data_IF_504997432670
#
_entry.id   IF_504997432670
#
_cell.length_a   1.000
_cell.length_b   1.000
_cell.length_c   1.000
_cell.angle_alpha   90.00
_cell.angle_beta   90.00
_cell.angle_gamma   90.00
#
_symmetry.space_group_name_H-M   'P 1'
#
loop_
_entity.id
_entity.type
_entity.pdbx_description
1 polymer ?
#
# COMPACT_ATOMS: atom_id res chain seq x y z
N UNK A 1 -18.66 -17.72 7.25
CA UNK A 1 -18.49 -16.94 8.26
C UNK A 1 -16.45 -16.73 8.56
N UNK A 2 -16.28 -16.09 8.49
CA UNK A 2 -14.08 -16.00 8.90
C UNK A 2 -14.36 -16.31 10.25
N UNK A 3 -13.33 -17.03 10.64
CA UNK A 3 -12.90 -17.14 12.11
C UNK A 3 -12.11 -15.82 12.44
N UNK A 4 -12.48 -15.77 13.62
CA UNK A 4 -12.03 -14.48 13.96
C UNK A 4 -10.23 -15.22 14.60
N UNK A 5 -9.21 -14.52 13.79
CA UNK A 5 -8.10 -14.81 14.25
C UNK A 5 -7.67 -14.88 16.00
N UNK A 6 -7.21 -15.76 16.58
CA UNK A 6 -6.91 -16.04 18.18
C UNK A 6 -5.90 -15.23 18.60
N UNK A 7 -5.08 -14.67 18.06
CA UNK A 7 -3.78 -13.30 18.00
C UNK A 7 -3.29 -12.98 16.85
N UNK A 8 -2.99 -11.06 16.95
CA UNK A 8 -2.79 -10.10 16.38
C UNK A 8 -3.20 -10.16 15.02
N UNK A 9 -4.71 -9.92 14.88
CA UNK A 9 -5.04 -9.63 13.37
C UNK A 9 -4.35 -8.53 12.64
N UNK A 10 -3.65 -8.77 11.76
CA UNK A 10 -3.20 -8.09 11.36
C UNK A 10 -4.02 -7.68 9.53
N UNK A 11 -3.55 -6.21 9.13
CA UNK A 11 -4.37 -6.05 8.01
C UNK A 11 -2.98 -5.31 7.23
N UNK A 12 -3.38 -5.36 5.99
CA UNK A 12 -2.92 -4.25 5.12
C UNK A 12 -3.22 -3.46 4.10
N UNK A 13 -2.77 -2.01 4.91
CA UNK A 13 -3.74 -0.95 4.44
C UNK A 13 -2.88 -0.87 2.93
N UNK A 14 -3.44 -0.08 1.61
CA UNK A 14 -2.70 0.52 0.37
C UNK A 14 -2.20 1.70 0.31
N UNK A 15 -2.34 2.57 1.60
CA UNK A 15 -1.80 4.09 1.56
C UNK A 15 -1.13 4.03 2.78
N UNK A 16 -0.98 5.50 3.19
CA UNK A 16 -0.52 5.89 4.71
C UNK A 16 -1.46 6.37 5.54
N UNK A 17 -1.80 4.77 6.67
CA UNK A 17 -2.22 5.90 7.80
C UNK A 17 -1.72 6.49 8.52
N UNK A 18 -2.80 8.06 9.04
CA UNK A 18 -4.15 7.83 8.92
C UNK A 18 -4.61 8.99 7.59
N UNK A 19 -3.48 9.54 6.61
CA UNK A 19 -4.07 10.37 5.92
C UNK A 19 -5.28 9.83 4.67
N UNK A 20 -4.82 8.69 4.30
CA UNK A 20 -5.66 8.04 3.20
C UNK A 20 -6.55 6.31 3.79
N UNK A 21 -6.88 6.93 4.81
CA UNK A 21 -7.89 5.42 5.58
C UNK A 21 -9.17 5.27 4.69
N UNK A 22 -10.00 4.36 5.16
CA UNK A 22 -10.78 3.34 4.00
C UNK A 22 -10.83 3.21 2.75
N UNK A 23 -11.89 3.22 2.41
CA UNK A 23 -12.14 2.42 0.70
C UNK A 23 -11.33 3.61 -0.19
N UNK A 24 -10.91 3.19 -1.45
CA UNK A 24 -10.17 3.32 -2.31
C UNK A 24 -8.73 4.17 -1.88
N UNK A 25 -8.23 3.60 -1.01
CA UNK A 25 -7.01 4.03 -0.57
C UNK A 25 -5.70 4.80 -1.60
N UNK A 26 -6.16 3.75 -2.54
CA UNK A 26 -4.50 4.34 -3.54
C UNK A 26 -5.40 4.96 -4.38
N UNK A 27 -6.69 5.35 -5.24
CA UNK A 27 -7.10 5.94 -5.33
C UNK A 27 -7.05 7.73 -4.89
N UNK A 28 -7.50 8.11 -3.73
CA UNK A 28 -7.29 9.58 -3.34
C UNK A 28 -5.93 9.97 -3.37
N UNK A 29 -4.71 9.50 -3.47
CA UNK A 29 -3.83 10.13 -3.59
C UNK A 29 -3.66 10.87 -4.92
N UNK A 30 -4.56 10.11 -6.02
CA UNK A 30 -4.63 10.32 -7.19
C UNK A 30 -4.42 12.73 -7.17
N UNK A 31 -6.03 12.22 -6.97
CA UNK A 31 -6.82 13.80 -7.18
C UNK A 31 -5.91 14.75 -6.03
N UNK A 32 -5.27 14.35 -4.67
CA UNK A 32 -5.03 14.90 -4.16
C UNK A 32 -3.58 15.23 -4.32
N UNK A 33 -3.13 15.08 -5.67
CA UNK A 33 -1.82 15.31 -6.07
C UNK A 33 -0.24 14.65 -4.62
N UNK A 34 -0.67 13.73 -4.44
CA UNK A 34 0.15 13.57 -3.10
C UNK A 34 1.75 13.24 -4.39
N UNK A 35 2.42 13.58 -3.61
CA UNK A 35 4.18 13.17 -4.12
C UNK A 35 4.34 12.29 -3.46
N UNK A 36 3.93 11.26 -2.53
CA UNK A 36 4.50 10.03 -1.64
C UNK A 36 2.99 9.50 -1.42
N UNK A 37 3.07 8.21 -1.79
CA UNK A 37 2.19 6.92 -2.19
C UNK A 37 2.52 5.97 -0.61
N UNK A 38 1.99 4.88 -0.72
CA UNK A 38 2.83 3.84 0.49
C UNK A 38 1.87 2.82 0.91
N UNK A 39 2.53 2.15 1.85
CA UNK A 39 1.71 0.73 2.37
C UNK A 39 1.72 0.86 4.13
N UNK A 40 0.64 0.49 4.74
CA UNK A 40 0.67 0.48 6.15
C UNK A 40 0.07 -1.41 5.75
N UNK A 41 1.28 -1.49 7.33
CA UNK A 41 0.98 -2.50 8.08
C UNK A 41 -0.09 -2.63 9.59
N UNK A 42 -1.10 -3.04 10.01
CA UNK A 42 -1.70 -2.47 11.25
C UNK A 42 -2.56 -3.77 11.84
N UNK A 43 -2.33 -3.31 13.28
CA UNK A 43 -3.72 -3.96 13.79
C UNK A 43 -4.65 -3.80 13.65
N UNK A 44 -5.63 -5.03 13.23
CA UNK A 44 -7.30 -4.55 13.05
C UNK A 44 -7.68 -4.19 14.51
N UNK A 45 -8.99 -3.17 14.46
CA UNK A 45 -9.66 -3.01 15.42
C UNK A 45 -11.02 -3.14 14.96
N UNK A 46 -11.81 -2.42 15.70
CA UNK A 46 -13.37 -2.64 15.52
C UNK A 46 -13.77 -1.64 14.46
N UNK A 47 -12.63 -0.50 14.52
CA UNK A 47 -12.78 0.42 13.47
C UNK A 47 -11.59 -0.25 12.50
N UNK A 48 -12.00 -0.07 11.12
CA UNK A 48 -11.24 -0.66 9.79
C UNK A 48 -10.26 0.88 9.61
N UNK A 49 -8.97 0.40 9.00
CA UNK A 49 -8.10 1.09 8.92
C UNK A 49 -7.59 2.15 9.74
N UNK A 50 -7.72 1.55 10.97
CA UNK A 50 -7.84 2.63 12.54
C UNK A 50 -5.74 2.49 13.46
N UNK A 51 -5.35 3.28 13.61
CA UNK A 51 -4.51 3.04 14.80
C UNK A 51 -3.48 1.68 14.46
N UNK A 52 -2.71 1.28 15.14
CA UNK A 52 -2.18 -0.18 15.92
C UNK A 52 -0.85 -0.08 14.58
N UNK A 53 -0.33 0.87 13.87
CA UNK A 53 0.10 0.93 12.90
C UNK A 53 1.87 -0.27 13.57
N UNK A 54 1.87 -1.36 12.50
CA UNK A 54 3.00 -1.60 12.76
C UNK A 54 4.37 -1.64 12.24
N UNK A 55 4.10 -1.45 10.79
CA UNK A 55 5.08 -0.45 10.19
C UNK A 55 4.43 0.27 8.58
N UNK A 56 4.80 0.81 8.44
CA UNK A 56 4.79 1.80 7.44
C UNK A 56 5.84 2.00 6.17
N UNK A 57 5.72 2.27 5.07
CA UNK A 57 7.19 2.19 4.16
C UNK A 57 5.91 3.66 2.81
N UNK A 58 7.32 4.37 2.44
CA UNK A 58 6.90 5.61 1.13
C UNK A 58 7.10 4.86 0.30
N UNK A 59 6.66 5.42 -1.14
CA UNK A 59 7.14 5.33 -2.42
C UNK A 59 6.96 6.90 -2.84
N UNK A 60 7.93 7.13 -3.79
CA UNK A 60 8.10 8.33 -4.50
C UNK A 60 6.62 8.31 -5.28
N UNK A 61 5.67 9.42 -5.92
CA UNK A 61 4.55 9.66 -6.70
C UNK A 61 4.87 10.13 -7.52
N UNK A 62 4.65 10.41 -8.96
CA UNK A 62 5.20 11.35 -9.92
C UNK A 62 3.51 11.47 -10.82
N UNK A 63 3.38 13.09 -11.06
CA UNK A 63 2.48 13.74 -11.85
C UNK A 63 1.97 12.58 -13.04
N UNK A 64 2.07 12.16 -13.28
CA UNK A 64 1.63 11.22 -14.20
C UNK A 64 1.37 9.36 -14.03
N UNK A 65 1.48 9.26 -12.46
CA UNK A 65 1.32 7.98 -11.90
C UNK A 65 -0.45 8.07 -11.64
N UNK A 66 -0.92 6.90 -11.65
CA UNK A 66 -2.17 6.54 -11.83
C UNK A 66 -2.91 5.53 -10.62
N UNK A 67 -3.82 5.50 -10.42
CA UNK A 67 -4.27 4.34 -9.36
C UNK A 67 -4.68 2.51 -10.01
N UNK A 68 -4.16 2.87 -11.27
CA UNK A 68 -4.51 1.28 -11.79
C UNK A 68 -3.24 1.03 -12.83
N UNK A 69 -3.23 0.08 -12.71
CA UNK A 69 -2.05 -0.50 -13.77
C UNK A 69 -2.40 -0.19 -14.66
N UNK A 70 -1.94 0.34 -16.03
CA UNK A 70 -2.02 0.59 -17.02
C UNK A 70 -2.09 -1.03 -17.75
N UNK A 71 -3.56 -1.42 -18.35
CA UNK A 71 -3.21 -2.67 -18.92
C UNK A 71 -2.07 -2.75 -20.11
N UNK A 72 -1.25 -3.73 -20.00
CA UNK A 72 -0.16 -3.84 -20.93
C UNK A 72 -0.41 -3.41 -22.40
N UNK A 73 -0.53 -2.48 -23.24
CA UNK A 73 -0.89 -1.82 -24.23
C UNK A 73 1.03 -2.03 -24.38
N UNK A 74 1.29 -3.13 -25.13
CA UNK A 74 3.17 -3.39 -25.47
C UNK A 74 4.28 -3.38 -24.18
N UNK A 75 4.54 -4.30 -24.18
CA UNK A 75 6.10 -4.96 -24.19
C UNK A 75 7.21 -4.17 -23.03
N UNK A 76 6.51 -3.15 -21.93
CA UNK A 76 7.52 -2.88 -20.93
C UNK A 76 7.60 -3.34 -19.69
N UNK A 77 7.50 -4.51 -19.63
CA UNK A 77 7.73 -4.42 -17.83
C UNK A 77 8.59 -4.67 -17.00
N UNK A 78 8.29 -3.78 -15.94
CA UNK A 78 9.40 -3.49 -14.85
C UNK A 78 10.70 -4.18 -14.52
N UNK A 79 11.90 -3.81 -15.07
CA UNK A 79 13.33 -4.49 -14.74
C UNK A 79 13.00 -4.54 -13.33
N UNK A 80 12.92 -5.74 -12.42
CA UNK A 80 13.71 -5.44 -11.21
C UNK A 80 15.14 -5.48 -11.15
N UNK A 81 15.88 -4.39 -11.01
CA UNK A 81 17.27 -4.67 -10.56
C UNK A 81 17.29 -5.72 -10.04
N UNK A 82 18.44 -6.89 -10.55
CA UNK A 82 19.21 -8.46 -10.18
C UNK A 82 20.33 -7.47 -9.61
N UNK A 83 19.92 -7.15 -7.84
CA UNK A 83 21.20 -6.87 -7.28
C UNK A 83 21.51 -8.39 -6.54
N UNK A 84 22.33 -9.38 -7.14
CA UNK A 84 23.40 -10.13 -6.65
C UNK A 84 23.70 -9.96 -4.93
N UNK A 85 23.39 -10.31 -4.00
CA UNK A 85 23.22 -10.17 -2.91
C UNK A 85 23.11 -11.34 -2.00
N UNK A 86 24.31 -11.90 -1.57
CA UNK A 86 24.11 -13.46 -1.06
C UNK A 86 23.71 -12.76 0.51
N UNK A 87 22.15 -13.51 0.76
CA UNK A 87 22.01 -13.40 2.71
C UNK A 87 22.61 -15.02 2.57
N UNK A 88 23.73 -14.41 4.06
CA UNK A 88 23.51 -15.44 5.33
C UNK A 88 22.81 -14.97 5.97
#
# INVERSE_FOLDING_TARGET
>A
MLVVPTGMPINFHDALLPRDAGAHATAWAVPDRATRHGGTWHVMTAQADARGILAQRTIPMDHTDTSVFPAPSTGRFMREREHGGSVV
#
